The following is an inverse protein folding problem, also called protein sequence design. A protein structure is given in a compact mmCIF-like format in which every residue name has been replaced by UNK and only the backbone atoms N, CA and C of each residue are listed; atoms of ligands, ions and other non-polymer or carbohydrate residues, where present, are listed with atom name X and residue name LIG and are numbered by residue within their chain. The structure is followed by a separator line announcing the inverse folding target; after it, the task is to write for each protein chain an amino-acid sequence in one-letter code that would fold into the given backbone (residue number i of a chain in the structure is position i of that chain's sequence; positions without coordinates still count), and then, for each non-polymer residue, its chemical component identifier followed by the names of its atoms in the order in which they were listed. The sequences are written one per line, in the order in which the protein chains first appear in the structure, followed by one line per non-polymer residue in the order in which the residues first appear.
data_IF_542752613325
#
_entry.id   IF_542752613325
#
_cell.length_a   1.000
_cell.length_b   1.000
_cell.length_c   1.000
_cell.angle_alpha   90.00
_cell.angle_beta   90.00
_cell.angle_gamma   90.00
#
_symmetry.space_group_name_H-M   'P 1'
#
loop_
_entity.id
_entity.type
_entity.pdbx_description
1 polymer ?
#
# COMPACT_ATOMS: atom_id res chain seq x y z
N UNK A 1 -17.86 1.88 -3.57
CA UNK A 1 -17.70 1.68 -2.38
C UNK A 1 -16.38 2.94 -2.17
N UNK A 2 -16.89 3.76 -0.95
CA UNK A 2 -15.83 5.06 -0.31
C UNK A 2 -15.15 4.71 0.15
N UNK A 3 -13.60 5.10 -0.41
CA UNK A 3 -12.45 5.39 -0.29
C UNK A 3 -12.51 5.92 1.34
N UNK A 4 -13.56 7.25 1.52
CA UNK A 4 -12.83 7.53 3.24
C UNK A 4 -13.25 6.87 4.04
N UNK A 5 -14.83 5.78 4.10
CA UNK A 5 -14.89 4.57 4.56
C UNK A 5 -13.80 3.40 5.02
N UNK A 6 -13.18 3.16 4.43
CA UNK A 6 -11.75 2.51 4.64
C UNK A 6 -10.40 3.14 4.93
N UNK A 7 -10.54 4.76 4.28
CA UNK A 7 -9.19 5.46 5.13
C UNK A 7 -9.49 5.39 6.62
N UNK A 8 -10.55 5.58 6.94
CA UNK A 8 -11.20 5.82 8.48
C UNK A 8 -10.66 4.37 9.52
N UNK A 9 -10.33 3.14 8.91
CA UNK A 9 -10.52 1.93 9.72
C UNK A 9 -9.04 1.91 9.16
N UNK A 10 -8.39 1.28 10.86
CA UNK A 10 -7.10 0.22 10.77
C UNK A 10 -7.19 -1.07 10.38
N UNK A 11 -7.24 -1.38 8.70
CA UNK A 11 -8.26 -2.15 7.86
C UNK A 11 -7.20 -2.48 6.92
N UNK A 12 -6.81 -3.93 6.83
CA UNK A 12 -6.30 -4.79 5.01
C UNK A 12 -6.95 -4.05 3.92
N UNK A 13 -6.59 -3.35 3.36
CA UNK A 13 -7.12 -3.18 2.12
C UNK A 13 -6.85 -3.87 0.63
N UNK A 14 -7.39 -4.84 0.04
CA UNK A 14 -6.79 -5.78 -1.30
C UNK A 14 -7.76 -4.60 -2.46
N UNK A 15 -6.94 -3.84 -3.17
CA UNK A 15 -6.95 -3.22 -4.65
C UNK A 15 -7.21 -3.94 -5.75
N UNK A 16 -8.05 -4.30 -6.25
CA UNK A 16 -8.36 -4.93 -7.46
C UNK A 16 -8.55 -4.43 -8.73
N UNK A 17 -7.96 -4.78 -9.82
CA UNK A 17 -7.74 -4.54 -11.45
C UNK A 17 -6.41 -4.83 -12.36
N UNK A 18 -6.71 -4.04 -13.37
CA UNK A 18 -6.08 -4.52 -14.87
C UNK A 18 -4.85 -3.69 -14.27
N UNK A 19 -3.65 -4.49 -14.61
CA UNK A 19 -2.67 -3.76 -14.67
C UNK A 19 -2.37 -2.43 -15.68
N UNK A 20 -1.48 -1.51 -15.09
CA UNK A 20 -1.89 0.29 -15.72
C UNK A 20 -2.82 0.99 -15.12
N UNK A 21 -3.76 0.29 -14.66
CA UNK A 21 -5.03 1.34 -14.07
C UNK A 21 -5.04 2.27 -12.84
N UNK A 22 -3.70 2.63 -12.23
CA UNK A 22 -3.90 3.39 -11.55
C UNK A 22 -3.92 3.12 -10.17
N UNK A 23 -4.25 1.91 -9.92
CA UNK A 23 -4.23 0.91 -8.19
C UNK A 23 -3.31 1.53 -7.22
N UNK A 24 -2.32 2.28 -8.03
CA UNK A 24 -1.16 3.09 -6.64
C UNK A 24 -2.10 4.37 -6.17
N UNK A 25 -2.55 4.94 -7.21
CA UNK A 25 -3.02 6.02 -6.80
C UNK A 25 -4.18 6.26 -5.71
N UNK A 26 -5.26 4.89 -5.91
CA UNK A 26 -5.98 4.91 -4.78
C UNK A 26 -5.09 4.11 -3.73
N UNK A 27 -4.19 3.51 -3.65
CA UNK A 27 -3.67 3.00 -2.14
C UNK A 27 -3.60 4.53 -1.42
N UNK A 28 -2.58 5.42 -2.35
CA UNK A 28 -2.40 6.54 -1.94
C UNK A 28 -3.43 7.64 -1.49
N UNK A 29 -4.67 7.90 -2.30
CA UNK A 29 -5.79 8.54 -1.86
C UNK A 29 -5.97 7.66 -0.28
N UNK A 30 -6.30 6.57 -0.03
CA UNK A 30 -6.27 5.61 0.68
C UNK A 30 -5.82 6.10 2.01
N UNK A 31 -4.75 6.62 1.94
CA UNK A 31 -3.52 6.65 3.10
C UNK A 31 -3.41 7.87 2.99
N UNK A 32 -3.72 9.02 2.71
CA UNK A 32 -3.89 10.29 2.66
C UNK A 32 -5.22 11.48 3.22
N UNK A 33 -6.39 10.03 3.22
CA UNK A 33 -7.47 10.28 3.81
C UNK A 33 -7.53 9.37 5.40
N UNK A 34 -6.80 8.98 5.91
CA UNK A 34 -6.59 7.85 6.82
C UNK A 34 -5.87 8.59 7.94
N UNK A 35 -5.86 8.28 9.09
CA UNK A 35 -5.06 9.04 10.19
C UNK A 35 -3.91 8.49 10.45
N UNK A 36 -2.89 8.08 9.29
CA UNK A 36 -1.64 7.55 9.21
C UNK A 36 -1.07 8.71 8.16
N UNK A 37 -1.97 9.47 7.33
CA UNK A 37 -1.54 10.31 6.58
C UNK A 37 -0.31 10.75 6.86
N UNK A 38 0.26 11.27 7.90
CA UNK A 38 1.31 11.86 8.58
C UNK A 38 2.57 10.78 8.49
N UNK A 39 2.60 9.23 8.61
CA UNK A 39 3.22 8.45 8.62
C UNK A 39 3.93 7.83 7.40
N UNK A 40 4.92 7.30 7.17
CA UNK A 40 6.00 6.97 5.80
C UNK A 40 4.84 6.52 5.20
N UNK A 41 4.70 6.36 4.21
CA UNK A 41 4.19 5.51 3.02
C UNK A 41 4.58 4.84 2.12
N UNK A 42 5.08 3.44 2.09
CA UNK A 42 6.39 2.81 1.28
C UNK A 42 5.45 1.86 0.68
N UNK A 43 5.93 2.33 -0.61
CA UNK A 43 5.59 1.34 -2.10
C UNK A 43 6.17 0.24 -1.73
N UNK A 44 5.61 -1.13 -2.31
CA UNK A 44 6.50 -2.27 -2.29
C UNK A 44 5.66 -2.58 -3.48
N UNK A 45 6.99 -2.91 -5.11
CA UNK A 45 6.22 -3.51 -6.30
C UNK A 45 6.52 -5.03 -6.21
N UNK A 46 6.15 -5.87 -6.00
CA UNK A 46 6.47 -7.34 -5.66
C UNK A 46 6.63 -7.68 -6.92
N UNK A 47 6.49 -7.14 -8.06
CA UNK A 47 7.04 -7.79 -9.97
C UNK A 47 7.98 -7.50 -10.21
N UNK A 48 8.57 -6.18 -10.00
CA UNK A 48 9.96 -6.06 -10.04
C UNK A 48 10.96 -5.91 -8.69
N UNK A 49 10.74 -6.90 -8.27
CA UNK A 49 11.69 -7.26 -7.32
C UNK A 49 12.06 -8.83 -7.37
N UNK A 50 13.48 -9.03 -7.83
CA UNK A 50 13.89 -10.50 -7.50
C UNK A 50 14.06 -11.11 -6.58
N UNK A 51 13.18 -12.39 -6.44
CA UNK A 51 13.13 -12.99 -5.76
C UNK A 51 14.13 -13.07 -4.00
N UNK A 52 15.38 -13.03 -4.66
CA UNK A 52 16.30 -13.14 -3.54
C UNK A 52 16.83 -11.89 -3.04
N UNK A 53 16.06 -11.07 -3.09
CA UNK A 53 16.11 -9.55 -2.56
C UNK A 53 15.01 -8.98 -1.38
N UNK A 54 13.90 -9.95 -1.78
CA UNK A 54 12.50 -9.71 -1.26
C UNK A 54 13.12 -10.19 0.52
N UNK A 55 14.08 -10.66 0.97
CA UNK A 55 14.48 -11.08 2.71
C UNK A 55 15.15 -9.83 2.59
N UNK A 56 15.66 -8.64 1.94
CA UNK A 56 17.01 -8.08 2.04
C UNK A 56 16.01 -6.55 2.19
N UNK A 57 15.04 -6.00 1.67
CA UNK A 57 13.94 -5.36 2.05
C UNK A 57 13.46 -5.04 3.63
N UNK A 58 13.51 -3.86 4.22
CA UNK A 58 13.08 -3.52 5.34
C UNK A 58 12.11 -3.60 5.74
N UNK A 59 10.97 -4.14 5.02
CA UNK A 59 9.62 -4.61 4.91
C UNK A 59 9.42 -5.53 6.16
N UNK A 60 10.74 -6.21 6.14
CA UNK A 60 10.32 -7.58 7.38
C UNK A 60 11.80 -6.79 8.92
N UNK A 61 12.30 -5.72 8.95
CA UNK A 61 12.86 -5.28 10.00
C UNK A 61 11.80 -4.43 10.77
N UNK A 62 10.80 -5.11 11.55
CA UNK A 62 10.13 -4.54 12.41
C UNK A 62 9.83 -5.89 13.51
N UNK A 63 10.96 -6.29 13.91
CA UNK A 63 10.88 -6.63 15.33
C UNK A 63 11.28 -5.21 16.34
#
# INVERSE_FOLDING_TARGET
MRIKRVAMGDISVLVRGESGTGKEIIAHSIHQLSGRSEKPFVKVNCGSIPEHLIVCIPLFDNK
#
